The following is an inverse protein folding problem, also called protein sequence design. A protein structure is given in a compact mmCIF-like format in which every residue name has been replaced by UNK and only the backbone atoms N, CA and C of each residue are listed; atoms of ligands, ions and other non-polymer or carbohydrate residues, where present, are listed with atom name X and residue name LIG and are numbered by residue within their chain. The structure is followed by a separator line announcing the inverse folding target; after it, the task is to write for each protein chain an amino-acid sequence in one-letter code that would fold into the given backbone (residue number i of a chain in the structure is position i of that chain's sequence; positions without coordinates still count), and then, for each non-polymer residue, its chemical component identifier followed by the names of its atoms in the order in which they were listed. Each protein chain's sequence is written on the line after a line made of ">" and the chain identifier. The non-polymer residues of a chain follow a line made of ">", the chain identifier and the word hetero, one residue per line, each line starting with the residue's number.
data_IF_775776501657
#
_entry.id   IF_775776501657
#
_cell.length_a   1.000
_cell.length_b   1.000
_cell.length_c   1.000
_cell.angle_alpha   90.00
_cell.angle_beta   90.00
_cell.angle_gamma   90.00
#
_symmetry.space_group_name_H-M   'P 1'
#
loop_
_entity.id
_entity.type
_entity.pdbx_description
1 polymer ?
#
# COMPACT_ATOMS: atom_id res chain seq x y z
N UNK A 1 2.21 1.57 -15.92
CA UNK A 1 1.63 2.20 -14.48
C UNK A 1 0.84 1.16 -13.88
N UNK A 2 0.99 0.62 -12.98
CA UNK A 2 0.07 -0.38 -11.93
C UNK A 2 -0.21 0.43 -10.39
N UNK A 3 -1.40 0.19 -10.13
CA UNK A 3 -1.18 0.64 -8.48
C UNK A 3 -0.91 -0.27 -7.36
N UNK A 4 0.47 -0.41 -6.72
CA UNK A 4 0.73 -1.74 -6.34
C UNK A 4 -0.12 -1.66 -4.55
N UNK A 5 -0.54 -0.94 -4.61
CA UNK A 5 -1.69 -1.26 -3.30
C UNK A 5 -2.53 -1.81 -3.09
N UNK A 6 -3.02 -2.42 -4.41
CA UNK A 6 -4.39 -3.60 -4.63
C UNK A 6 -3.62 -4.75 -5.10
N UNK A 7 -3.01 -5.21 -5.33
CA UNK A 7 -2.05 -6.58 -5.85
C UNK A 7 -1.87 -7.77 -4.96
N UNK A 8 -1.98 -7.11 -3.45
CA UNK A 8 -1.58 -8.08 -2.10
C UNK A 8 -3.14 -8.27 -1.41
N UNK A 9 -3.42 -9.70 -1.15
CA UNK A 9 -4.68 -9.97 -0.37
C UNK A 9 -3.98 -9.40 1.12
N UNK A 10 -5.22 -8.76 1.85
CA UNK A 10 -4.95 -8.41 3.09
C UNK A 10 -6.05 -8.37 3.43
N UNK A 11 -5.75 -8.26 5.31
CA UNK A 11 -6.63 -8.01 6.47
C UNK A 11 -7.25 -7.03 6.53
N UNK A 12 -8.30 -7.22 6.54
CA UNK A 12 -9.38 -5.78 6.74
C UNK A 12 -8.75 -4.61 7.31
N UNK A 13 -7.80 -4.55 8.71
CA UNK A 13 -7.50 -3.84 9.17
C UNK A 13 -6.38 -3.18 8.47
N UNK A 14 -6.00 -3.49 7.59
CA UNK A 14 -5.00 -2.98 6.38
C UNK A 14 -5.38 -2.66 5.28
N UNK A 15 -6.74 -2.58 5.15
CA UNK A 15 -7.71 -2.10 3.38
C UNK A 15 -7.92 -0.56 3.42
N UNK A 16 -7.79 -0.14 4.17
CA UNK A 16 -8.31 1.19 4.91
C UNK A 16 -7.00 1.91 5.65
N UNK A 17 -6.88 3.01 5.16
CA UNK A 17 -6.38 4.00 5.61
C UNK A 17 -7.14 5.26 6.47
N UNK A 18 -8.51 5.27 5.89
CA UNK A 18 -8.86 6.82 6.33
C UNK A 18 -10.30 6.35 6.64
N UNK A 19 -10.80 6.09 7.96
CA UNK A 19 -12.75 6.49 8.02
C UNK A 19 -13.22 7.37 7.53
N UNK A 20 -14.43 7.30 7.26
CA UNK A 20 -15.31 8.49 7.17
C UNK A 20 -15.57 8.71 8.52
N UNK A 21 -16.30 10.23 8.50
CA UNK A 21 -16.30 10.94 9.70
C UNK A 21 -17.74 10.05 10.59
N UNK A 22 -18.83 9.75 9.78
CA UNK A 22 -19.76 9.00 10.43
C UNK A 22 -19.09 7.53 10.86
N UNK A 23 -17.80 7.23 10.84
CA UNK A 23 -17.09 5.60 10.48
C UNK A 23 -17.99 4.56 10.37
N UNK A 24 -18.58 4.75 9.08
CA UNK A 24 -19.03 3.38 8.38
C UNK A 24 -18.38 2.94 7.30
N UNK A 25 -17.79 3.80 6.90
CA UNK A 25 -16.82 3.62 5.44
C UNK A 25 -15.78 3.66 6.20
N UNK A 26 -14.62 2.83 5.49
CA UNK A 26 -13.43 2.77 5.35
C UNK A 26 -12.66 2.71 4.06
N UNK A 27 -11.75 3.59 3.56
CA UNK A 27 -11.46 4.35 2.30
C UNK A 27 -10.12 3.54 2.47
N UNK A 28 -9.46 3.30 1.23
CA UNK A 28 -7.96 3.29 1.15
C UNK A 28 -7.99 4.65 -0.48
N UNK A 29 -7.38 5.51 0.47
CA UNK A 29 -6.78 6.73 -0.17
C UNK A 29 -5.27 6.80 -1.03
N UNK A 30 -4.36 6.32 0.04
CA UNK A 30 -2.79 5.95 0.16
C UNK A 30 -2.39 4.49 -0.95
N UNK A 31 -2.47 5.48 -2.49
CA UNK A 31 -2.16 4.12 -3.48
C UNK A 31 -0.67 4.76 -3.95
N UNK A 32 0.15 3.88 -4.14
CA UNK A 32 1.61 4.04 -5.20
C UNK A 32 1.39 3.88 -6.30
N UNK A 33 1.86 4.68 -7.01
CA UNK A 33 1.83 4.13 -9.20
C UNK A 33 3.70 3.61 -9.20
N UNK A 34 3.44 2.55 -9.55
CA UNK A 34 4.92 2.16 -9.73
C UNK A 34 5.07 1.66 -11.28
N UNK A 35 6.22 2.29 -11.88
CA UNK A 35 6.50 1.76 -13.56
C UNK A 35 6.20 0.16 -13.48
N UNK A 36 5.15 -0.63 -14.60
CA UNK A 36 5.44 -1.93 -14.40
C UNK A 36 6.53 -3.01 -14.97
N UNK A 37 7.66 -2.23 -15.54
CA UNK A 37 8.86 -2.67 -15.32
C UNK A 37 9.05 -3.32 -14.02
N UNK A 38 9.05 -2.76 -13.03
CA UNK A 38 9.73 -2.64 -11.37
C UNK A 38 8.09 -3.63 -10.34
N UNK A 39 7.06 -3.97 -11.40
CA UNK A 39 6.52 -4.28 -10.36
C UNK A 39 6.80 -5.82 -9.53
N UNK A 40 8.00 -6.75 -10.43
CA UNK A 40 8.08 -7.80 -9.78
C UNK A 40 8.79 -7.55 -8.70
N UNK A 41 9.71 -6.22 -8.55
CA UNK A 41 10.64 -6.00 -7.41
C UNK A 41 10.27 -5.51 -5.88
N UNK A 42 8.22 -5.29 -6.22
CA UNK A 42 7.44 -5.06 -4.81
C UNK A 42 7.23 -5.64 -4.50
N UNK A 43 7.73 -6.30 -2.86
CA UNK A 43 7.45 -7.44 -1.55
C UNK A 43 6.34 -7.04 -1.10
N UNK A 44 6.16 -5.80 -0.43
CA UNK A 44 4.93 -5.44 0.65
C UNK A 44 4.78 -4.21 0.19
N UNK A 45 3.51 -3.79 0.16
CA UNK A 45 3.10 -2.05 0.16
C UNK A 45 2.44 -2.04 1.72
N UNK A 46 2.45 -1.47 2.51
CA UNK A 46 1.87 -1.06 3.59
C UNK A 46 1.67 0.36 4.54
N UNK A 47 0.47 0.34 5.17
CA UNK A 47 0.22 1.63 5.52
C UNK A 47 0.35 1.75 7.04
N UNK A 48 1.36 2.26 7.63
CA UNK A 48 1.45 2.37 9.47
C UNK A 48 0.63 3.35 9.52
N UNK A 49 -0.60 2.93 10.46
CA UNK A 49 -1.02 3.63 11.62
C UNK A 49 -0.47 4.20 12.68
N UNK A 50 -0.13 5.70 13.02
CA UNK A 50 0.77 6.20 13.62
C UNK A 50 1.87 7.08 13.58
N UNK A 51 1.96 6.58 12.20
CA UNK A 51 3.23 7.19 11.00
C UNK A 51 2.89 7.94 10.34
N UNK A 52 1.06 7.68 9.82
CA UNK A 52 0.72 8.27 8.34
C UNK A 52 1.73 8.12 7.22
N UNK A 53 2.60 6.93 6.69
CA UNK A 53 3.74 6.41 6.11
C UNK A 53 3.38 5.24 5.28
N UNK A 54 3.55 5.35 4.11
CA UNK A 54 3.14 4.30 3.45
C UNK A 54 4.91 3.77 3.22
N UNK A 55 4.97 2.34 3.24
CA UNK A 55 6.58 1.38 3.27
C UNK A 55 6.18 0.96 2.72
N UNK A 56 7.18 1.04 1.33
CA UNK A 56 7.19 0.30 0.21
C UNK A 56 8.65 -0.66 0.58
N UNK A 57 8.59 -2.10 0.35
CA UNK A 57 9.63 -3.22 0.86
C UNK A 57 9.82 -3.26 -1.43
N UNK A 58 11.23 -3.60 -1.31
CA UNK A 58 12.01 -3.65 -2.55
C UNK A 58 12.76 -4.83 -2.27
N UNK A 59 13.34 -5.49 -3.71
CA UNK A 59 14.07 -6.23 -3.27
C UNK A 59 15.48 -5.19 -3.90
N UNK A 60 16.63 -5.58 -2.82
CA UNK A 60 17.89 -4.63 -3.68
C UNK A 60 18.85 -5.48 -3.89
N UNK A 61 19.13 -5.56 -5.52
CA UNK A 61 20.15 -5.99 -5.86
C UNK A 61 21.41 -5.37 -5.27
N UNK A 62 22.22 -5.86 -4.07
CA UNK A 62 23.53 -5.93 -3.64
C UNK A 62 24.28 -6.88 -4.14
N UNK A 63 25.23 -5.22 -4.98
CA UNK A 63 26.06 -5.11 -5.78
C UNK A 63 27.18 -4.96 -5.22
#
# INVERSE_FOLDING_TARGET
>A
MIIASTYFARKDMHKGTMKSPDGLTVNMIDHVIVDSRHQSNIINVRTRRGQMRILITTWSKVG
#
